data_IF_241641560214
#
_entry.id   IF_241641560214
#
_cell.length_a   1.000
_cell.length_b   1.000
_cell.length_c   1.000
_cell.angle_alpha   90.00
_cell.angle_beta   90.00
_cell.angle_gamma   90.00
#
_symmetry.space_group_name_H-M   'P 1'
#
loop_
_entity.id
_entity.type
_entity.pdbx_description
1 polymer ?
#
# COMPACT_ATOMS: atom_id res chain seq x y z
N UNK A 1 -33.02 23.76 -73.19
CA UNK A 1 -34.15 22.58 -71.98
C UNK A 1 -33.84 23.54 -71.00
N UNK A 2 -35.95 24.03 -70.69
CA UNK A 2 -36.50 24.41 -70.19
C UNK A 2 -36.16 24.41 -68.25
N UNK A 3 -36.61 25.36 -67.74
CA UNK A 3 -36.19 25.84 -66.27
C UNK A 3 -37.26 24.40 -65.33
N UNK A 4 -38.41 24.37 -65.74
CA UNK A 4 -38.80 22.93 -65.63
C UNK A 4 -38.56 21.54 -65.15
N UNK A 5 -37.61 21.15 -66.74
CA UNK A 5 -37.08 20.14 -66.61
C UNK A 5 -35.90 19.76 -65.56
N UNK A 6 -35.54 20.88 -64.91
CA UNK A 6 -34.43 21.49 -64.01
C UNK A 6 -34.99 20.37 -62.23
N UNK A 7 -36.00 21.60 -62.13
CA UNK A 7 -36.32 21.31 -61.05
C UNK A 7 -37.51 19.69 -60.90
N UNK A 8 -37.74 18.85 -61.97
CA UNK A 8 -37.88 17.84 -62.11
C UNK A 8 -36.85 16.83 -61.89
N UNK A 9 -35.90 17.17 -62.20
CA UNK A 9 -34.65 15.89 -62.25
C UNK A 9 -34.03 15.87 -61.05
N UNK A 10 -34.06 17.39 -60.13
CA UNK A 10 -33.83 17.71 -58.91
C UNK A 10 -34.37 17.13 -57.84
N UNK A 11 -35.82 16.85 -57.86
CA UNK A 11 -37.05 16.24 -57.21
C UNK A 11 -37.10 14.54 -57.17
N UNK A 12 -36.15 14.41 -58.42
CA UNK A 12 -36.04 12.72 -58.76
C UNK A 12 -34.65 11.85 -58.12
N UNK A 13 -33.74 13.34 -58.17
CA UNK A 13 -32.48 12.57 -57.30
C UNK A 13 -32.84 12.80 -55.97
N UNK A 14 -32.87 13.73 -55.11
CA UNK A 14 -33.79 13.52 -53.83
C UNK A 14 -34.63 12.89 -53.46
N UNK A 15 -35.42 12.02 -54.47
CA UNK A 15 -36.25 11.07 -53.88
C UNK A 15 -35.45 9.81 -53.81
N UNK A 16 -34.39 9.83 -55.03
CA UNK A 16 -33.86 8.50 -54.88
C UNK A 16 -32.89 8.58 -53.73
N UNK A 17 -32.18 9.57 -53.23
CA UNK A 17 -31.14 9.89 -51.91
C UNK A 17 -32.35 9.06 -50.90
N UNK A 18 -33.01 10.36 -50.68
CA UNK A 18 -34.13 9.18 -49.33
C UNK A 18 -34.58 8.13 -49.71
N UNK A 19 -34.88 7.35 -50.51
CA UNK A 19 -35.12 6.32 -50.92
C UNK A 19 -33.74 4.92 -50.72
N UNK A 20 -32.60 5.46 -50.86
CA UNK A 20 -31.46 4.75 -50.66
C UNK A 20 -30.59 4.79 -49.06
N UNK A 21 -30.67 6.04 -48.66
CA UNK A 21 -31.08 6.15 -46.91
C UNK A 21 -32.24 5.57 -46.52
N UNK A 22 -33.68 5.55 -47.09
CA UNK A 22 -34.76 4.47 -45.92
C UNK A 22 -34.37 3.20 -46.27
N UNK A 23 -33.85 2.72 -47.45
CA UNK A 23 -33.13 1.02 -47.73
C UNK A 23 -32.29 0.78 -46.56
N UNK A 24 -30.89 1.22 -46.89
CA UNK A 24 -30.16 1.01 -45.82
C UNK A 24 -30.06 0.98 -44.11
N UNK A 25 -31.39 2.35 -43.95
CA UNK A 25 -31.84 1.86 -42.34
C UNK A 25 -32.68 0.58 -42.27
N UNK A 26 -33.55 0.58 -43.67
CA UNK A 26 -33.93 -1.41 -43.18
C UNK A 26 -33.44 -2.21 -43.09
N UNK A 27 -32.61 -2.50 -43.88
CA UNK A 27 -31.30 -3.51 -43.97
C UNK A 27 -30.50 -3.43 -42.45
N UNK A 28 -30.41 -2.59 -41.68
CA UNK A 28 -29.97 -2.26 -40.07
C UNK A 28 -31.18 -2.71 -39.36
N UNK A 29 -32.07 -2.66 -39.76
CA UNK A 29 -33.17 -3.68 -38.78
C UNK A 29 -33.23 -5.10 -38.77
N UNK A 30 -33.54 -5.58 -39.97
CA UNK A 30 -33.90 -7.16 -40.06
C UNK A 30 -32.82 -8.06 -39.71
N UNK A 31 -31.65 -7.75 -39.31
CA UNK A 31 -30.63 -8.35 -38.81
C UNK A 31 -30.97 -9.52 -38.28
N UNK A 32 -31.46 -10.46 -38.31
CA UNK A 32 -31.59 -11.90 -37.37
C UNK A 32 -30.11 -12.32 -36.92
N UNK A 33 -30.25 -13.14 -35.62
CA UNK A 33 -28.92 -13.78 -35.17
C UNK A 33 -28.79 -14.71 -35.73
N UNK A 34 -27.91 -14.99 -36.23
CA UNK A 34 -27.05 -16.34 -36.99
C UNK A 34 -26.95 -17.12 -35.75
N UNK A 35 -27.64 -18.80 -36.35
CA UNK A 35 -27.74 -19.61 -35.77
C UNK A 35 -26.37 -20.44 -35.83
N UNK A 36 -25.73 -20.90 -34.63
CA UNK A 36 -24.16 -21.43 -34.58
C UNK A 36 -24.28 -22.87 -35.06
N UNK A 37 -24.00 -23.37 -36.07
CA UNK A 37 -24.20 -24.53 -36.36
C UNK A 37 -23.06 -25.26 -35.81
N UNK A 38 -23.53 -26.42 -35.27
CA UNK A 38 -22.54 -27.27 -34.02
C UNK A 38 -21.48 -28.27 -35.07
N UNK A 39 -20.63 -28.26 -35.77
CA UNK A 39 -20.12 -29.09 -35.98
C UNK A 39 -18.83 -29.03 -36.49
N UNK A 40 -17.71 -28.27 -35.72
CA UNK A 40 -16.25 -28.82 -36.28
C UNK A 40 -15.53 -28.30 -34.88
N UNK A 41 -13.81 -29.08 -34.59
CA UNK A 41 -13.37 -29.14 -33.27
C UNK A 41 -12.17 -28.78 -33.78
N UNK A 42 -11.00 -27.92 -32.58
CA UNK A 42 -9.68 -27.67 -32.59
C UNK A 42 -9.14 -27.20 -33.77
N UNK A 43 -9.11 -25.60 -33.70
CA UNK A 43 -7.71 -25.40 -33.20
C UNK A 43 -7.48 -24.60 -31.88
N UNK A 44 -6.10 -24.82 -31.90
CA UNK A 44 -5.54 -24.60 -29.87
C UNK A 44 -5.03 -23.03 -30.08
N UNK A 45 -5.72 -22.04 -30.12
CA UNK A 45 -5.28 -21.04 -29.56
C UNK A 45 -5.48 -20.67 -27.77
N UNK A 46 -4.10 -20.41 -27.82
CA UNK A 46 -3.97 -19.86 -26.04
C UNK A 46 -5.10 -18.97 -25.39
N UNK A 47 -5.66 -19.57 -24.33
CA UNK A 47 -5.90 -18.87 -23.43
C UNK A 47 -5.45 -17.91 -22.78
N UNK A 48 -5.20 -16.22 -23.48
CA UNK A 48 -4.67 -15.55 -22.48
C UNK A 48 -5.73 -15.76 -20.85
N UNK A 49 -4.91 -15.82 -19.68
CA UNK A 49 -5.40 -15.83 -18.82
C UNK A 49 -6.26 -14.67 -18.17
N UNK A 50 -7.73 -15.06 -17.83
CA UNK A 50 -8.25 -13.56 -17.29
C UNK A 50 -8.04 -13.35 -16.12
N UNK A 51 -7.67 -12.23 -16.03
CA UNK A 51 -7.25 -11.64 -14.96
C UNK A 51 -8.72 -11.69 -14.05
N UNK A 52 -8.39 -12.50 -13.15
CA UNK A 52 -9.43 -12.75 -11.61
C UNK A 52 -8.97 -11.42 -11.10
N UNK A 53 -9.93 -10.17 -10.85
CA UNK A 53 -9.28 -9.47 -10.24
C UNK A 53 -9.75 -9.47 -8.80
N UNK A 54 -9.34 -10.45 -8.08
CA UNK A 54 -9.21 -11.04 -6.43
C UNK A 54 -9.07 -10.03 -5.69
N UNK A 55 -10.01 -9.86 -4.74
CA UNK A 55 -10.21 -8.67 -3.90
C UNK A 55 -8.72 -8.31 -3.37
N UNK A 56 -8.43 -6.97 -2.74
CA UNK A 56 -7.41 -6.73 -2.43
C UNK A 56 -7.34 -6.86 -0.80
N UNK A 57 -6.79 -7.57 -0.71
CA UNK A 57 -6.17 -8.71 1.20
C UNK A 57 -5.92 -7.15 1.88
N UNK A 58 -5.17 -5.85 1.38
CA UNK A 58 -4.78 -4.94 2.02
C UNK A 58 -3.40 -5.02 3.09
N UNK A 59 -2.69 -6.11 2.71
CA UNK A 59 -1.54 -6.71 2.97
C UNK A 59 0.09 -5.89 1.57
N UNK A 60 0.47 -5.21 2.48
CA UNK A 60 1.74 -4.14 1.68
C UNK A 60 2.38 -5.08 0.83
N UNK A 61 2.46 -6.30 0.45
CA UNK A 61 3.00 -7.31 -0.13
C UNK A 61 2.01 -8.31 -0.49
N UNK A 62 0.79 -7.93 -0.78
CA UNK A 62 -0.61 -8.87 -1.40
C UNK A 62 -0.43 -9.68 -2.92
N UNK A 63 0.59 -8.06 -3.63
CA UNK A 63 0.67 -8.63 -5.07
C UNK A 63 1.98 -9.38 -4.91
N UNK A 64 2.64 -9.60 -3.92
CA UNK A 64 3.96 -10.63 -4.10
C UNK A 64 3.60 -12.59 -3.56
N UNK A 65 2.49 -11.72 -2.58
CA UNK A 65 1.70 -13.34 -2.01
C UNK A 65 0.73 -13.98 -2.84
N UNK A 66 -0.03 -13.62 -4.51
CA UNK A 66 -0.46 -13.65 -5.40
C UNK A 66 0.33 -14.34 -6.16
N UNK A 67 1.52 -13.62 -6.72
CA UNK A 67 2.84 -13.43 -7.44
C UNK A 67 3.27 -15.51 -6.99
N UNK A 68 3.32 -15.51 -5.36
CA UNK A 68 3.81 -17.02 -5.80
C UNK A 68 2.95 -18.12 -5.40
N UNK A 69 0.97 -17.71 -5.31
CA UNK A 69 0.26 -18.95 -5.27
C UNK A 69 0.60 -18.95 -6.83
N UNK A 70 -0.31 -17.79 -7.50
CA UNK A 70 -0.28 -18.08 -9.48
C UNK A 70 0.94 -18.75 -9.79
N UNK A 71 2.31 -18.87 -9.40
CA UNK A 71 3.41 -19.57 -9.99
C UNK A 71 2.91 -21.19 -9.60
N UNK A 72 2.85 -21.48 -7.96
CA UNK A 72 2.40 -22.21 -7.11
C UNK A 72 1.14 -22.99 -8.25
N UNK A 73 0.36 -22.25 -8.69
CA UNK A 73 -0.55 -23.41 -9.20
C UNK A 73 -0.64 -23.44 -10.39
N UNK A 74 0.68 -23.26 -10.90
CA UNK A 74 0.93 -24.26 -12.19
C UNK A 74 1.38 -25.40 -11.97
N UNK A 75 1.95 -25.67 -11.21
CA UNK A 75 1.36 -26.71 -10.98
C UNK A 75 0.84 -27.38 -9.98
N UNK A 76 0.76 -28.54 -11.08
CA UNK A 76 -0.57 -29.84 -11.02
C UNK A 76 -0.72 -30.31 -9.49
N UNK A 77 0.35 -30.97 -9.23
CA UNK A 77 0.77 -31.63 -8.19
C UNK A 77 0.08 -31.02 -6.80
N UNK A 78 1.17 -30.10 -6.93
CA UNK A 78 0.75 -28.73 -5.52
C UNK A 78 -0.73 -27.84 -6.01
N UNK A 79 -1.21 -27.69 -6.41
CA UNK A 79 -2.09 -27.39 -6.65
C UNK A 79 -3.59 -28.34 -6.18
N UNK A 80 -3.22 -29.28 -6.46
CA UNK A 80 -4.19 -30.47 -5.67
C UNK A 80 -4.26 -30.67 -4.50
N UNK A 81 -2.92 -30.43 -3.99
CA UNK A 81 -2.73 -30.36 -2.57
C UNK A 81 -3.51 -28.80 -1.87
N UNK A 82 -2.61 -27.73 -2.30
CA UNK A 82 -3.32 -26.61 -1.93
C UNK A 82 -5.23 -26.67 -1.87
N UNK A 83 -5.72 -26.99 -3.07
CA UNK A 83 -7.02 -27.19 -3.11
C UNK A 83 -7.57 -28.55 -1.97
N UNK A 84 -6.98 -29.26 -1.20
CA UNK A 84 -7.49 -30.30 -0.13
C UNK A 84 -6.53 -30.53 1.04
N UNK A 85 -5.68 -29.28 0.91
CA UNK A 85 -5.22 -28.86 2.23
C UNK A 85 -6.24 -28.20 3.96
N UNK A 86 -6.20 -28.36 4.89
CA UNK A 86 -7.32 -27.82 5.58
C UNK A 86 -6.27 -26.63 6.12
N UNK A 87 -6.75 -25.64 6.22
CA UNK A 87 -6.47 -24.09 6.79
C UNK A 87 -5.53 -24.75 7.98
N UNK A 88 -5.47 -25.22 8.86
CA UNK A 88 -4.60 -25.89 10.18
C UNK A 88 -3.49 -26.22 9.43
N UNK A 89 -3.74 -27.35 8.34
CA UNK A 89 -2.73 -27.99 7.76
C UNK A 89 -1.51 -26.70 7.05
N UNK A 90 -1.83 -26.02 6.56
CA UNK A 90 -1.68 -24.83 5.41
C UNK A 90 -0.48 -24.05 6.70
N UNK A 91 -1.67 -23.74 8.09
CA UNK A 91 -0.72 -22.66 9.06
C UNK A 91 0.52 -23.67 10.05
N UNK A 92 0.30 -24.74 9.79
CA UNK A 92 1.55 -25.59 10.29
C UNK A 92 2.36 -25.97 9.94
N UNK A 93 2.52 -25.65 8.10
CA UNK A 93 3.99 -25.46 7.55
C UNK A 93 3.68 -27.23 6.98
N UNK A 94 2.83 -27.72 6.99
CA UNK A 94 2.71 -29.26 6.05
C UNK A 94 3.06 -28.97 4.70
N UNK A 95 2.44 -27.58 4.12
CA UNK A 95 2.07 -27.23 2.84
C UNK A 95 3.15 -27.03 1.95
N UNK A 96 4.32 -26.10 2.95
CA UNK A 96 5.36 -25.55 2.70
C UNK A 96 6.68 -27.05 2.56
N UNK A 97 6.14 -28.31 2.54
CA UNK A 97 6.74 -29.01 2.67
C UNK A 97 7.07 -29.82 0.89
N UNK A 98 5.72 -30.06 0.44
CA UNK A 98 5.44 -30.00 -0.81
C UNK A 98 5.89 -29.63 -1.81
N UNK A 99 6.52 -28.31 -1.64
CA UNK A 99 7.04 -27.28 -2.87
C UNK A 99 8.77 -27.73 -3.28
N UNK A 100 9.23 -29.17 -2.34
CA UNK A 100 10.42 -29.76 -2.92
C UNK A 100 10.04 -30.76 -4.29
N UNK A 101 8.74 -31.15 -3.93
CA UNK A 101 8.24 -31.90 -5.12
C UNK A 101 7.71 -31.52 -6.49
N UNK A 102 7.76 -30.09 -6.62
CA UNK A 102 7.42 -28.70 -7.17
C UNK A 102 8.48 -28.70 -8.66
N UNK A 103 7.89 -28.75 -9.63
CA UNK A 103 8.84 -28.85 -11.19
C UNK A 103 9.85 -27.47 -10.90
N UNK A 104 11.03 -27.82 -11.72
CA UNK A 104 11.75 -27.17 -11.84
C UNK A 104 11.49 -25.73 -12.51
N UNK A 105 10.49 -25.87 -13.69
CA UNK A 105 10.47 -24.40 -13.89
C UNK A 105 9.65 -23.30 -12.80
N UNK A 106 8.33 -23.86 -12.25
CA UNK A 106 7.99 -23.02 -10.92
C UNK A 106 8.82 -22.51 -9.93
N UNK A 107 9.80 -24.04 -9.38
CA UNK A 107 11.03 -23.35 -8.88
C UNK A 107 11.57 -21.98 -9.28
N UNK A 108 12.11 -22.09 -10.61
CA UNK A 108 13.38 -21.12 -10.74
C UNK A 108 12.45 -19.75 -11.27
N UNK A 109 10.73 -19.64 -10.78
CA UNK A 109 9.97 -18.78 -11.07
C UNK A 109 9.84 -18.10 -10.00
N UNK A 110 9.86 -19.00 -8.49
CA UNK A 110 9.72 -18.12 -7.28
C UNK A 110 11.12 -17.58 -6.94
N UNK A 111 12.39 -18.01 -7.74
CA UNK A 111 13.27 -17.76 -6.97
C UNK A 111 13.62 -16.43 -7.62
N UNK A 112 12.72 -16.19 -8.64
CA UNK A 112 13.09 -14.78 -9.59
C UNK A 112 11.74 -13.91 -8.74
N UNK A 113 10.64 -14.03 -8.63
CA UNK A 113 9.71 -13.27 -7.93
C UNK A 113 10.28 -13.20 -6.57
N UNK A 114 10.99 -13.87 -5.54
CA UNK A 114 12.14 -13.77 -4.27
C UNK A 114 13.08 -12.44 -4.65
N UNK A 115 13.59 -12.47 -5.75
CA UNK A 115 14.88 -12.01 -6.16
C UNK A 115 14.30 -10.39 -6.46
N UNK A 116 13.08 -10.16 -7.08
CA UNK A 116 12.40 -9.01 -7.56
C UNK A 116 11.60 -8.64 -6.18
N UNK A 117 11.04 -9.07 -4.93
CA UNK A 117 10.98 -8.49 -4.06
C UNK A 117 11.93 -8.20 -3.02
N UNK A 118 12.67 -8.82 -2.38
CA UNK A 118 13.87 -8.49 -2.18
C UNK A 118 14.41 -7.20 -2.44
N UNK A 119 14.39 -6.99 -4.02
CA UNK A 119 14.98 -5.84 -4.63
C UNK A 119 14.12 -4.71 -4.28
N UNK A 120 12.53 -4.90 -4.16
CA UNK A 120 11.85 -3.55 -3.91
C UNK A 120 11.52 -3.22 -2.67
N UNK A 121 12.19 -4.19 -1.41
CA UNK A 121 12.05 -3.89 -0.12
C UNK A 121 13.35 -3.32 0.21
N UNK A 122 14.66 -3.69 -0.63
CA UNK A 122 15.80 -2.94 -0.39
C UNK A 122 15.55 -1.49 -0.94
N UNK A 123 15.03 -1.19 -1.99
CA UNK A 123 14.61 -0.34 -2.17
C UNK A 123 13.42 1.06 -1.54
N UNK A 124 12.91 0.55 -0.84
CA UNK A 124 11.91 1.05 -0.10
C UNK A 124 12.93 1.34 1.35
N UNK A 125 13.68 0.54 2.12
CA UNK A 125 14.49 1.16 3.15
C UNK A 125 15.54 2.27 2.36
N UNK A 126 16.07 1.65 1.31
CA UNK A 126 16.91 2.98 0.80
C UNK A 126 16.46 4.15 0.76
N UNK A 127 15.32 4.51 0.20
CA UNK A 127 14.56 5.35 -0.05
C UNK A 127 14.01 6.20 1.60
N UNK A 128 13.91 5.26 2.32
CA UNK A 128 13.42 5.32 4.20
C UNK A 128 14.59 5.91 4.63
N UNK A 129 15.82 5.40 4.68
CA UNK A 129 17.40 5.84 4.68
C UNK A 129 17.87 7.47 4.13
N UNK A 130 18.04 7.15 2.99
CA UNK A 130 17.93 8.67 2.03
C UNK A 130 16.64 9.90 2.51
N UNK A 131 15.60 9.29 2.94
CA UNK A 131 14.95 10.41 3.76
C UNK A 131 15.01 10.83 5.10
N UNK A 132 15.68 9.74 6.06
CA UNK A 132 15.76 10.48 7.20
C UNK A 132 17.03 10.48 7.82
N UNK A 133 17.93 10.98 6.98
CA UNK A 133 19.51 10.61 6.53
C UNK A 133 20.63 11.06 8.13
N UNK A 134 19.95 11.86 9.13
CA UNK A 134 19.99 12.56 10.53
C UNK A 134 19.27 12.46 11.72
N UNK A 135 18.56 11.55 11.51
CA UNK A 135 17.76 10.71 12.61
C UNK A 135 18.01 9.44 12.75
N UNK A 136 17.92 8.91 14.25
CA UNK A 136 18.15 7.77 14.61
C UNK A 136 17.65 6.77 14.23
N UNK A 137 17.60 5.83 12.85
CA UNK A 137 16.53 4.99 12.62
C UNK A 137 16.69 3.86 13.12
N UNK A 138 15.32 3.69 13.43
CA UNK A 138 14.96 2.03 13.96
C UNK A 138 15.20 1.17 13.13
N UNK A 139 16.32 0.28 13.10
CA UNK A 139 16.66 -0.96 12.51
C UNK A 139 15.57 -2.11 12.67
N UNK A 140 15.29 -1.93 13.75
CA UNK A 140 13.80 -2.97 13.88
C UNK A 140 12.58 -2.89 12.87
N UNK A 141 12.08 -1.72 13.10
CA UNK A 141 11.52 -1.59 11.99
C UNK A 141 11.23 -1.30 11.14
N UNK A 142 12.36 -0.86 10.22
CA UNK A 142 13.31 -1.30 8.85
C UNK A 142 12.87 -3.15 8.49
N UNK A 143 13.58 -3.86 9.26
CA UNK A 143 13.75 -5.07 9.30
C UNK A 143 12.09 -6.28 9.29
N UNK A 144 11.09 -5.23 9.92
CA UNK A 144 9.75 -5.75 9.85
C UNK A 144 9.04 -6.01 8.32
N UNK A 145 9.61 -5.18 7.72
CA UNK A 145 9.12 -5.35 6.00
C UNK A 145 9.67 -6.50 5.29
N UNK A 146 10.55 -7.63 6.59
CA UNK A 146 11.51 -8.69 5.54
C UNK A 146 10.50 -10.14 6.40
N UNK A 147 9.34 -9.74 7.51
CA UNK A 147 9.01 -10.74 8.05
C UNK A 147 8.04 -11.78 7.51
N UNK A 148 7.43 -11.45 6.52
CA UNK A 148 7.06 -12.42 5.40
C UNK A 148 8.69 -13.46 4.53
N UNK A 149 9.45 -12.81 4.76
CA UNK A 149 10.91 -13.50 3.64
C UNK A 149 11.98 -13.90 5.05
N UNK A 150 12.42 -15.19 3.71
CA UNK A 150 13.81 -15.28 4.32
C UNK A 150 15.54 -14.69 4.09
N UNK A 151 15.39 -13.21 4.38
CA UNK A 151 16.14 -12.37 4.36
C UNK A 151 17.32 -13.00 4.29
N UNK A 152 18.16 -13.92 4.68
CA UNK A 152 19.60 -14.52 4.98
C UNK A 152 19.69 -15.53 3.24
N UNK A 153 18.78 -15.71 2.89
CA UNK A 153 18.95 -16.03 1.06
C UNK A 153 18.04 -15.57 0.85
N UNK A 154 18.46 -14.55 0.03
CA UNK A 154 18.01 -13.39 -0.92
C UNK A 154 17.63 -14.30 -2.30
N UNK A 155 17.98 -14.97 -2.75
CA UNK A 155 18.84 -15.44 -3.95
C UNK A 155 17.25 -16.94 -4.60
N UNK A 156 17.10 -17.89 -3.39
CA UNK A 156 16.41 -18.69 -3.82
C UNK A 156 15.15 -19.14 -3.21
N UNK A 157 14.25 -19.23 -3.38
CA UNK A 157 12.81 -19.26 -2.59
C UNK A 157 12.72 -20.84 -1.76
N UNK A 158 12.70 -21.20 -0.46
CA UNK A 158 12.73 -22.17 0.14
C UNK A 158 11.22 -22.80 0.76
N UNK A 159 11.33 -23.92 1.00
CA UNK A 159 10.11 -24.20 2.04
C UNK A 159 9.74 -23.59 3.11
N UNK A 160 10.62 -22.72 3.43
CA UNK A 160 11.28 -21.95 5.09
C UNK A 160 10.60 -20.44 4.51
N UNK A 161 10.92 -20.17 2.94
CA UNK A 161 10.04 -18.80 2.55
C UNK A 161 8.47 -19.12 2.63
N UNK A 162 8.23 -20.30 1.95
CA UNK A 162 6.53 -20.47 2.17
C UNK A 162 6.02 -20.18 3.34
N UNK A 163 6.72 -21.22 4.25
CA UNK A 163 6.44 -21.11 5.62
C UNK A 163 6.25 -19.62 6.16
N UNK A 164 7.01 -18.93 5.76
CA UNK A 164 7.21 -17.69 6.64
C UNK A 164 6.08 -16.52 5.94
N UNK A 165 6.03 -16.84 4.43
CA UNK A 165 4.96 -15.65 3.78
C UNK A 165 3.59 -16.39 4.12
N UNK A 166 2.82 -17.49 4.63
CA UNK A 166 1.70 -17.95 4.73
C UNK A 166 1.37 -17.77 6.46
N UNK A 167 2.58 -17.55 7.46
CA UNK A 167 2.41 -17.34 8.35
C UNK A 167 2.17 -16.06 8.83
N UNK A 168 3.07 -15.12 8.31
CA UNK A 168 3.17 -13.62 7.93
C UNK A 168 1.92 -13.13 7.27
N UNK A 169 1.46 -13.87 6.10
CA UNK A 169 0.30 -13.07 5.55
C UNK A 169 -1.12 -13.98 6.24
N UNK A 170 -0.96 -14.92 6.92
CA UNK A 170 -2.17 -15.55 8.21
C UNK A 170 -2.22 -14.44 9.35
N UNK A 171 -1.20 -14.02 10.02
CA UNK A 171 -0.90 -13.38 10.87
C UNK A 171 -1.61 -11.93 10.84
N UNK A 172 -1.15 -11.44 9.78
CA UNK A 172 -0.94 -9.78 9.62
C UNK A 172 -2.28 -9.61 9.20
N UNK A 173 -3.33 -10.75 8.40
CA UNK A 173 -4.82 -10.78 8.37
C UNK A 173 -5.99 -10.98 9.23
N UNK A 174 -5.15 -11.90 9.91
CA UNK A 174 -5.61 -11.78 11.57
C UNK A 174 -5.52 -10.96 12.63
N UNK A 175 -4.86 -10.15 12.37
CA UNK A 175 -4.68 -8.67 13.26
C UNK A 175 -4.75 -7.79 12.29
N UNK A 176 -5.25 -7.81 11.14
CA UNK A 176 -5.83 -6.43 9.89
C UNK A 176 -6.39 -5.24 10.69
N UNK A 177 -7.45 -5.79 11.45
CA UNK A 177 -9.00 -5.40 11.65
C UNK A 177 -8.22 -5.04 12.82
N UNK A 178 -7.49 -5.26 13.68
CA UNK A 178 -7.30 -5.22 15.44
C UNK A 178 -6.20 -3.81 15.14
N UNK A 179 -5.28 -3.58 13.88
CA UNK A 179 -4.89 -2.55 13.57
C UNK A 179 -5.46 -1.11 13.39
N UNK A 180 -6.53 -1.64 12.40
CA UNK A 180 -7.37 -0.50 11.75
C UNK A 180 -8.44 0.25 13.10
N UNK A 181 -9.05 -0.60 13.72
CA UNK A 181 -9.27 -0.45 15.36
C UNK A 181 -8.34 0.58 16.19
N UNK A 182 -7.34 0.11 16.25
CA UNK A 182 -5.93 0.81 17.19
C UNK A 182 -5.74 1.93 16.16
N UNK A 183 -5.57 2.52 15.28
CA UNK A 183 -5.39 3.21 14.08
C UNK A 183 -6.74 4.57 13.93
N UNK A 184 -7.98 3.97 13.97
CA UNK A 184 -9.15 5.26 14.55
C UNK A 184 -9.41 5.49 15.46
N UNK A 185 -9.30 4.42 16.56
CA UNK A 185 -9.00 4.60 17.83
C UNK A 185 -7.90 6.06 18.10
N UNK A 186 -6.81 6.33 17.42
CA UNK A 186 -5.90 7.21 17.55
C UNK A 186 -6.22 8.14 16.53
N UNK A 187 -6.78 8.04 15.39
CA UNK A 187 -7.77 9.35 14.98
C UNK A 187 -9.05 10.05 16.13
N UNK A 188 -9.52 9.24 16.35
CA UNK A 188 -10.81 9.84 17.80
C UNK A 188 -9.72 10.70 18.81
N UNK A 189 -8.72 10.30 19.01
CA UNK A 189 -7.98 11.20 20.29
C UNK A 189 -7.09 12.06 19.81
N UNK A 190 -6.94 12.33 18.52
CA UNK A 190 -6.26 12.99 17.62
C UNK A 190 -7.35 14.20 17.35
N UNK A 191 -8.26 14.02 16.89
CA UNK A 191 -9.15 14.89 16.79
C UNK A 191 -10.06 15.80 17.80
N UNK A 192 -10.04 14.70 19.33
CA UNK A 192 -10.18 15.40 20.10
C UNK A 192 -9.32 16.22 20.78
N UNK A 193 -8.05 16.17 20.68
CA UNK A 193 -6.68 16.44 21.43
C UNK A 193 -6.81 18.15 20.34
N UNK A 194 -7.01 18.29 18.78
CA UNK A 194 -7.01 19.25 18.48
C UNK A 194 -8.42 20.23 18.78
N UNK A 195 -9.09 19.98 19.09
CA UNK A 195 -10.43 20.08 19.58
C UNK A 195 -10.01 20.79 20.83
N UNK A 196 -9.28 20.06 22.07
CA UNK A 196 -9.23 20.89 23.45
C UNK A 196 -7.84 21.76 23.13
N UNK A 197 -6.89 22.27 22.09
CA UNK A 197 -5.73 22.75 21.86
C UNK A 197 -6.64 23.69 21.19
N UNK A 198 -7.40 24.10 20.21
CA UNK A 198 -8.33 25.23 19.70
C UNK A 198 -9.08 26.03 20.85
N UNK A 199 -9.55 24.85 21.50
CA UNK A 199 -10.53 25.66 22.74
C UNK A 199 -9.37 26.38 23.55
N UNK A 200 -8.17 25.81 23.84
CA UNK A 200 -7.70 26.23 25.09
C UNK A 200 -6.70 27.97 24.09
N UNK A 201 -6.78 28.02 22.66
CA UNK A 201 -6.84 29.23 22.34
C UNK A 201 -7.60 30.39 21.84
N UNK A 202 -9.17 30.13 22.69
CA UNK A 202 -10.19 30.83 22.39
C UNK A 202 -10.44 31.28 23.63
N UNK A 203 -11.02 33.14 23.69
CA UNK A 203 -11.85 33.74 24.74
C UNK A 203 -12.86 32.63 25.02
N UNK A 204 -13.24 33.01 26.53
CA UNK A 204 -14.60 32.33 27.18
C UNK A 204 -15.84 32.85 26.88
N UNK A 205 -15.95 33.34 25.81
CA UNK A 205 -17.28 33.44 25.05
C UNK A 205 -17.34 32.97 23.93
N UNK A 206 -16.44 32.73 23.02
CA UNK A 206 -15.98 31.62 22.21
C UNK A 206 -15.52 30.40 22.22
N UNK A 207 -15.46 30.02 23.45
CA UNK A 207 -15.16 28.93 24.12
C UNK A 207 -16.80 28.03 24.27
N UNK A 208 -17.33 28.44 24.96
CA UNK A 208 -18.57 28.20 25.48
C UNK A 208 -19.72 28.03 23.81
N UNK A 209 -19.45 29.04 22.59
CA UNK A 209 -20.05 29.43 21.71
C UNK A 209 -19.42 28.06 20.85
N UNK A 210 -18.37 27.57 20.50
CA UNK A 210 -17.98 26.57 19.97
C UNK A 210 -18.46 25.11 20.55
N UNK A 211 -18.05 25.15 21.98
CA UNK A 211 -18.54 23.55 22.60
C UNK A 211 -20.23 23.60 22.62
N UNK A 212 -21.17 24.96 22.25
CA UNK A 212 -22.45 24.34 22.33
C UNK A 212 -22.80 24.05 21.05
N UNK A 213 -21.96 24.31 19.51
CA UNK A 213 -21.71 24.09 18.39
C UNK A 213 -21.75 22.87 17.98
N UNK A 214 -20.60 21.68 19.00
CA UNK A 214 -19.93 20.92 19.19
C UNK A 214 -21.41 19.40 19.67
N UNK A 215 -21.93 20.23 20.91
CA UNK A 215 -23.27 19.20 21.02
C UNK A 215 -24.17 19.43 20.30
N UNK A 216 -24.55 20.67 19.42
CA UNK A 216 -25.66 20.57 18.52
C UNK A 216 -24.97 19.77 17.32
N UNK A 217 -23.79 19.60 16.65
CA UNK A 217 -23.66 18.85 15.60
C UNK A 217 -24.02 17.68 15.77
N UNK A 218 -22.92 16.75 17.46
CA UNK A 218 -23.16 15.55 17.77
C UNK A 218 -24.60 15.28 18.28
N UNK A 219 -25.72 16.28 18.60
CA UNK A 219 -27.08 15.78 18.55
C UNK A 219 -28.06 15.66 16.84
N UNK A 220 -27.14 16.28 15.98
CA UNK A 220 -27.48 16.17 14.54
C UNK A 220 -27.27 14.86 13.67
N UNK A 221 -25.88 14.87 14.44
CA UNK A 221 -25.47 13.13 13.37
C UNK A 221 -26.61 11.96 14.13
N UNK A 222 -26.48 11.84 15.40
CA UNK A 222 -27.43 11.28 16.72
C UNK A 222 -28.97 11.57 15.92
N UNK A 223 -29.46 12.17 14.96
CA UNK A 223 -30.85 12.53 14.68
C UNK A 223 -31.43 11.45 13.43
N UNK A 224 -30.61 10.37 13.50
CA UNK A 224 -30.30 9.58 12.07
C UNK A 224 -31.90 8.75 12.16
N UNK A 225 -32.34 7.64 10.59
CA UNK A 225 -33.22 6.78 11.26
C UNK A 225 -32.56 5.44 11.50
N UNK A 226 -33.15 4.70 12.12
CA UNK A 226 -33.14 3.12 12.79
C UNK A 226 -31.97 2.75 12.11
N UNK A 227 -30.92 2.30 12.44
CA UNK A 227 -30.33 1.46 11.73
C UNK A 227 -30.38 0.10 12.09
N UNK A 228 -30.57 -1.04 11.20
CA UNK A 228 -30.93 -2.60 10.86
C UNK A 228 -29.40 -3.03 11.79
N UNK A 229 -29.80 -4.16 12.49
CA UNK A 229 -28.45 -5.20 12.71
C UNK A 229 -27.89 -6.03 11.72
N UNK A 230 -26.70 -6.07 11.39
CA UNK A 230 -25.95 -6.29 10.57
C UNK A 230 -26.06 -8.10 10.10
N UNK A 231 -26.44 -8.18 8.81
CA UNK A 231 -26.81 -9.72 8.16
C UNK A 231 -27.72 -10.03 8.41
N UNK A 232 -29.18 -8.66 9.96
CA UNK A 232 -30.00 -9.14 9.92
C UNK A 232 -31.49 -9.66 9.34
N UNK A 233 -32.23 -10.53 9.00
CA UNK A 233 -33.39 -10.19 8.07
C UNK A 233 -33.89 -8.94 7.72
N UNK A 234 -33.70 -8.54 8.12
CA UNK A 234 -34.52 -6.79 8.29
C UNK A 234 -33.42 -5.47 7.34
N UNK A 235 -32.45 -5.91 7.77
CA UNK A 235 -31.57 -5.33 7.13
C UNK A 235 -31.03 -5.99 5.01
N UNK A 236 -30.96 -7.52 5.12
CA UNK A 236 -31.26 -8.46 3.71
C UNK A 236 -32.15 -7.61 3.18
N UNK A 237 -33.41 -7.92 4.19
CA UNK A 237 -34.99 -7.44 3.08
C UNK A 237 -35.13 -5.68 2.75
N UNK A 238 -34.17 -5.05 3.04
CA UNK A 238 -34.26 -3.75 3.00
C UNK A 238 -32.81 -3.63 1.49
N UNK A 239 -31.74 -3.96 1.55
CA UNK A 239 -30.94 -4.19 0.71
C UNK A 239 -31.88 -4.31 -1.02
N UNK A 240 -32.60 -5.77 -0.24
CA UNK A 240 -33.64 -6.36 -1.69
C UNK A 240 -34.76 -5.49 -2.21
N UNK A 241 -35.16 -4.76 -1.12
CA UNK A 241 -35.86 -3.65 -1.76
C UNK A 241 -35.05 -2.38 -2.34
N UNK A 242 -34.36 -1.57 -2.02
CA UNK A 242 -33.54 -0.46 -2.55
C UNK A 242 -32.46 -0.75 -3.70
N UNK A 243 -32.24 -2.20 -3.28
CA UNK A 243 -30.75 -2.35 -4.36
C UNK A 243 -31.36 -2.85 -5.50
N UNK A 244 -31.70 -4.02 -5.08
CA UNK A 244 -32.44 -5.58 -5.80
C UNK A 244 -33.59 -4.68 -6.69
N UNK A 245 -34.27 -3.91 -5.85
CA UNK A 245 -36.02 -3.74 -6.74
C UNK A 245 -36.85 -4.87 -6.30
N UNK A 246 -36.74 -5.89 -5.90
CA UNK A 246 -37.34 -6.59 -5.13
C UNK A 246 -38.95 -6.83 -4.72
N UNK A 247 -39.36 -7.25 -4.30
CA UNK A 247 -40.77 -7.44 -3.49
C UNK A 247 -40.26 -8.01 -1.83
N UNK A 248 -39.93 -7.17 -0.99
CA UNK A 248 -40.05 -7.83 0.28
C UNK A 248 -40.71 -9.14 0.86
N UNK A 249 -41.65 -9.25 0.42
CA UNK A 249 -42.95 -10.31 0.78
C UNK A 249 -42.02 -11.81 0.20
N UNK A 250 -41.29 -11.75 -0.82
CA UNK A 250 -40.74 -12.83 -1.99
C UNK A 250 -39.13 -12.69 -1.83
N UNK A 251 -38.98 -12.31 -0.56
CA UNK A 251 -37.20 -12.27 -0.39
C UNK A 251 -37.20 -13.82 0.04
N UNK A 252 -36.36 -14.55 -0.66
CA UNK A 252 -35.13 -16.12 0.05
C UNK A 252 -34.29 -15.70 -0.17
N UNK A 253 -33.43 -16.13 0.96
CA UNK A 253 -32.39 -15.82 1.09
C UNK A 253 -31.27 -16.84 0.00
N UNK A 254 -31.80 -18.05 -0.44
CA UNK A 254 -30.79 -18.27 -1.51
C UNK A 254 -31.01 -17.94 -2.53
N UNK A 255 -31.48 -16.87 -3.19
CA UNK A 255 -31.89 -16.13 -4.95
C UNK A 255 -31.02 -14.99 -3.74
N UNK A 256 -31.05 -13.90 -2.83
CA UNK A 256 -30.36 -13.43 -2.11
C UNK A 256 -28.60 -13.16 -2.38
N UNK A 257 -28.52 -14.38 -1.75
CA UNK A 257 -27.32 -14.85 -1.79
C UNK A 257 -26.60 -14.78 -3.19
N UNK A 258 -26.89 -15.57 -4.00
CA UNK A 258 -26.59 -15.64 -5.56
C UNK A 258 -26.67 -14.61 -6.33
N UNK A 259 -27.23 -13.13 -5.92
CA UNK A 259 -27.54 -12.04 -5.85
C UNK A 259 -26.61 -11.22 -5.83
N UNK A 260 -25.39 -11.22 -4.88
CA UNK A 260 -24.87 -10.56 -4.17
C UNK A 260 -23.18 -11.37 -4.42
N UNK A 261 -23.36 -12.63 -4.70
CA UNK A 261 -22.28 -13.08 -5.28
C UNK A 261 -21.82 -12.67 -6.72
N UNK A 262 -21.12 -11.59 -6.75
CA UNK A 262 -21.53 -11.01 -8.37
C UNK A 262 -20.36 -11.77 -9.03
N UNK A 263 -19.06 -12.12 -8.55
CA UNK A 263 -17.53 -12.90 -8.83
C UNK A 263 -18.63 -14.15 -9.98
N UNK A 264 -19.20 -14.76 -9.42
CA UNK A 264 -19.99 -15.86 -9.24
C UNK A 264 -19.22 -17.39 -9.11
N UNK A 265 -18.56 -17.25 -8.04
CA UNK A 265 -17.30 -18.24 -7.72
C UNK A 265 -17.85 -19.09 -6.74
N UNK A 266 -19.52 -18.63 -6.21
CA UNK A 266 -20.10 -19.77 -5.11
C UNK A 266 -19.81 -18.79 -3.52
N UNK A 267 -18.91 -17.89 -3.70
CA UNK A 267 -18.83 -17.90 -1.50
C UNK A 267 -19.62 -15.92 -2.12
N UNK A 268 -19.26 -15.50 -0.56
CA UNK A 268 -19.62 -14.48 -0.28
C UNK A 268 -18.48 -13.41 0.39
N UNK A 269 -17.27 -12.84 -0.36
CA UNK A 269 -16.34 -12.15 -0.27
C UNK A 269 -16.61 -10.98 0.58
N UNK A 270 -15.49 -10.54 2.22
CA UNK A 270 -15.97 -9.23 2.36
C UNK A 270 -16.39 -7.92 1.85
N UNK A 271 -15.64 -8.04 0.25
CA UNK A 271 -15.65 -7.18 -0.22
C UNK A 271 -17.69 -6.65 -0.64
N UNK A 272 -18.18 -8.00 -1.23
CA UNK A 272 -19.36 -8.25 -1.48
C UNK A 272 -20.47 -8.05 0.05
N UNK A 273 -19.61 -8.80 0.85
CA UNK A 273 -20.41 -8.60 2.43
C UNK A 273 -20.44 -6.69 2.62
N UNK A 274 -19.63 -6.22 2.54
CA UNK A 274 -19.72 -4.67 2.89
C UNK A 274 -20.21 -3.80 2.21
N UNK A 275 -20.71 -4.46 0.85
CA UNK A 275 -21.41 -3.49 -0.39
C UNK A 275 -22.56 -3.50 0.59
N UNK A 276 -23.07 -4.87 1.27
CA UNK A 276 -24.97 -4.83 1.83
C UNK A 276 -24.88 -3.33 3.16
N UNK A 277 -24.02 -3.50 3.58
CA UNK A 277 -23.79 -2.40 4.72
C UNK A 277 -24.31 -0.73 4.32
N UNK A 278 -23.80 -0.38 2.68
CA UNK A 278 -23.77 0.83 2.58
C UNK A 278 -25.23 1.31 2.67
N UNK A 279 -26.24 0.78 2.59
CA UNK A 279 -27.68 1.13 2.77
C UNK A 279 -28.40 2.06 3.87
N UNK A 280 -27.31 1.21 5.12
CA UNK A 280 -27.75 1.20 6.67
C UNK A 280 -26.53 2.39 6.91
N UNK A 281 -25.48 2.18 6.29
CA UNK A 281 -24.39 3.69 6.62
C UNK A 281 -25.24 5.16 6.49
N UNK A 282 -25.51 5.11 4.89
CA UNK A 282 -25.96 6.13 3.94
C UNK A 282 -27.55 6.42 4.86
N UNK A 283 -27.85 6.16 6.00
CA UNK A 283 -28.92 6.25 7.23
C UNK A 283 -28.41 7.26 8.16
N UNK A 284 -26.62 6.87 8.46
CA UNK A 284 -26.07 8.23 9.24
C UNK A 284 -25.12 9.01 8.71
N UNK A 285 -24.38 8.81 7.84
CA UNK A 285 -23.50 9.04 7.24
C UNK A 285 -23.66 9.71 5.88
N UNK A 286 -24.38 11.02 5.89
CA UNK A 286 -24.57 11.70 4.18
C UNK A 286 -23.09 12.59 4.11
N UNK A 287 -21.90 12.39 2.73
CA UNK A 287 -20.88 13.02 2.63
C UNK A 287 -20.98 14.62 2.23
N UNK A 288 -21.87 15.41 2.49
CA UNK A 288 -22.49 16.52 2.27
C UNK A 288 -22.77 17.44 3.50
N UNK A 289 -23.10 16.80 4.43
CA UNK A 289 -22.71 17.38 5.90
C UNK A 289 -21.59 17.51 6.20
N UNK A 290 -21.42 18.44 7.40
CA UNK A 290 -20.25 19.16 8.13
C UNK A 290 -20.42 18.28 9.89
N UNK A 291 -21.60 17.47 10.31
CA UNK A 291 -21.32 16.47 11.12
C UNK A 291 -21.28 15.10 11.21
N UNK A 292 -20.94 14.40 9.88
CA UNK A 292 -20.97 13.40 9.82
C UNK A 292 -19.46 12.87 8.96
N UNK A 293 -18.86 11.94 9.77
CA UNK A 293 -17.29 12.19 9.56
C UNK A 293 -17.31 10.36 8.45
N UNK A 294 -16.56 10.93 7.42
CA UNK A 294 -16.49 9.26 6.88
C UNK A 294 -15.44 8.31 6.87
N UNK A 295 -14.75 8.80 7.63
CA UNK A 295 -13.78 8.20 8.70
C UNK A 295 -14.31 7.05 9.56
N UNK A 296 -15.46 7.45 9.91
CA UNK A 296 -16.00 7.08 11.04
C UNK A 296 -17.40 6.29 10.33
N UNK A 297 -17.99 6.23 8.86
CA UNK A 297 -18.91 5.76 8.54
C UNK A 297 -17.32 4.32 7.74
N UNK A 298 -16.50 4.81 7.47
CA UNK A 298 -15.63 3.38 7.45
C UNK A 298 -15.54 2.48 7.88
N UNK A 299 -15.29 2.91 9.15
CA UNK A 299 -15.16 1.84 10.62
C UNK A 299 -16.20 1.16 10.75
N UNK A 300 -17.17 2.27 10.74
CA UNK A 300 -18.75 1.55 11.09
C UNK A 300 -19.08 0.15 10.13
N UNK A 301 -18.94 0.26 8.97
CA UNK A 301 -18.43 -0.61 7.64
C UNK A 301 -17.41 -1.59 8.09
N UNK A 302 -16.33 -1.46 8.58
CA UNK A 302 -15.44 -2.92 9.18
C UNK A 302 -16.17 -3.40 10.27
N UNK A 303 -17.00 -2.62 11.14
CA UNK A 303 -17.37 -3.22 12.14
C UNK A 303 -18.42 -4.29 12.16
N UNK A 304 -19.15 -4.13 11.27
CA UNK A 304 -20.98 -4.20 10.54
C UNK A 304 -19.76 -5.65 10.08
N UNK A 305 -18.92 -5.87 8.73
CA UNK A 305 -18.20 -6.78 8.57
C UNK A 305 -17.92 -7.82 9.33
N UNK A 306 -17.03 -7.32 10.55
CA UNK A 306 -16.12 -8.10 11.24
C UNK A 306 -17.39 -8.84 12.42
N UNK A 307 -18.25 -7.86 12.71
CA UNK A 307 -19.62 -8.55 13.19
C UNK A 307 -20.26 -10.13 12.52
N UNK A 308 -20.85 -9.74 10.94
CA UNK A 308 -21.23 -10.50 10.30
C UNK A 308 -20.27 -12.13 9.77
N UNK A 309 -18.69 -11.45 9.85
CA UNK A 309 -17.86 -12.58 9.60
C UNK A 309 -17.93 -13.57 10.78
N UNK A 310 -17.68 -12.91 12.28
CA UNK A 310 -17.61 -13.59 13.19
C UNK A 310 -19.09 -14.46 13.66
N UNK A 311 -20.29 -13.85 13.45
CA UNK A 311 -21.64 -15.07 13.27
C UNK A 311 -21.65 -16.02 12.24
N UNK A 312 -21.37 -15.36 10.78
CA UNK A 312 -21.68 -16.24 10.02
C UNK A 312 -21.04 -17.38 9.19
N UNK A 313 -19.60 -16.89 9.00
CA UNK A 313 -18.59 -17.58 8.58
C UNK A 313 -17.64 -18.84 9.84
N UNK A 314 -17.93 -20.01 9.63
CA UNK A 314 -17.70 -21.09 10.81
C UNK A 314 -16.24 -21.79 10.65
N UNK A 315 -15.70 -21.38 9.47
CA UNK A 315 -14.19 -22.15 9.79
C UNK A 315 -13.36 -21.19 9.92
N UNK A 316 -13.20 -19.86 9.63
CA UNK A 316 -12.19 -18.66 9.89
C UNK A 316 -11.56 -18.18 8.03
N UNK A 317 -12.07 -18.69 7.12
CA UNK A 317 -11.51 -18.72 5.65
C UNK A 317 -11.84 -17.16 5.27
N UNK A 318 -12.82 -16.33 6.08
CA UNK A 318 -12.94 -15.18 5.14
C UNK A 318 -14.45 -15.27 4.06
N UNK A 319 -14.70 -16.23 4.16
CA UNK A 319 -15.22 -16.40 2.13
C UNK A 319 -16.80 -17.43 3.19
N UNK A 320 -17.67 -16.48 3.14
CA UNK A 320 -18.94 -16.75 3.31
C UNK A 320 -19.38 -18.19 2.19
N UNK A 321 -19.66 -19.15 2.80
CA UNK A 321 -20.40 -20.07 1.59
C UNK A 321 -21.96 -20.08 1.72
N UNK A 322 -22.99 -20.37 0.92
CA UNK A 322 -24.12 -20.70 0.54
C UNK A 322 -24.95 -21.48 1.96
N UNK A 323 -23.63 -22.31 2.03
CA UNK A 323 -24.87 -23.35 3.16
C UNK A 323 -24.23 -22.95 4.57
N UNK A 324 -23.46 -21.69 4.78
CA UNK A 324 -23.04 -20.81 6.38
C UNK A 324 -23.80 -19.96 6.37
N UNK A 325 -24.38 -19.36 4.90
CA UNK A 325 -25.02 -18.14 5.06
C UNK A 325 -26.79 -18.93 5.37
N UNK A 326 -27.03 -19.65 4.67
CA UNK A 326 -28.24 -20.96 5.19
C UNK A 326 -29.03 -20.87 5.93
N UNK A 327 -27.45 -21.40 6.69
CA UNK A 327 -27.71 -21.84 8.41
C UNK A 327 -27.44 -20.54 9.42
N UNK A 328 -26.61 -19.16 8.87
CA UNK A 328 -26.96 -18.14 9.79
C UNK A 328 -28.73 -17.38 9.55
N UNK A 329 -29.13 -17.65 8.49
CA UNK A 329 -30.53 -16.96 8.21
C UNK A 329 -31.55 -18.32 9.08
N UNK A 330 -31.33 -19.29 9.52
CA UNK A 330 -32.05 -20.37 10.41
C UNK A 330 -31.54 -19.88 11.82
N UNK A 331 -31.12 -19.31 12.21
CA UNK A 331 -30.65 -18.83 13.99
C UNK A 331 -31.76 -17.60 13.95
N UNK A 332 -31.66 -17.58 15.46
CA UNK A 332 -32.75 -16.57 16.09
C UNK A 332 -31.92 -15.08 16.13
N UNK A 333 -30.68 -14.69 16.28
CA UNK A 333 -30.29 -13.63 15.62
C UNK A 333 -30.31 -12.82 14.58
N UNK A 334 -30.61 -13.92 13.61
CA UNK A 334 -31.33 -13.33 11.95
C UNK A 334 -32.43 -12.82 12.47
N UNK A 335 -33.60 -13.24 13.06
CA UNK A 335 -34.61 -13.29 13.34
C UNK A 335 -35.50 -12.03 14.43
N UNK A 336 -34.80 -11.98 15.08
CA UNK A 336 -35.00 -11.61 16.38
C UNK A 336 -33.77 -10.59 17.00
N UNK A 337 -32.95 -9.93 16.12
CA UNK A 337 -31.62 -9.27 16.60
C UNK A 337 -31.88 -8.69 17.62
N UNK A 338 -30.53 -8.09 18.47
CA UNK A 338 -30.73 -7.07 19.16
C UNK A 338 -30.36 -5.48 18.96
N UNK A 339 -30.53 -4.69 19.25
CA UNK A 339 -30.17 -3.14 18.30
C UNK A 339 -28.68 -3.17 18.30
N UNK A 340 -28.31 -2.75 17.43
CA UNK A 340 -27.20 -2.28 16.72
C UNK A 340 -26.86 -0.95 17.61
N UNK A 341 -25.67 -0.65 17.65
CA UNK A 341 -25.45 0.70 18.62
C UNK A 341 -23.53 1.28 17.61
N UNK A 342 -24.32 2.64 17.22
CA UNK A 342 -23.27 2.76 16.14
C UNK A 342 -21.99 3.62 17.16
N UNK A 343 -20.73 3.77 16.64
CA UNK A 343 -19.79 4.36 16.75
C UNK A 343 -19.80 5.38 17.97
N UNK A 344 -20.58 6.33 17.82
CA UNK A 344 -21.25 7.76 18.27
C UNK A 344 -21.91 7.27 19.63
N UNK A 345 -22.69 6.51 19.93
CA UNK A 345 -23.28 5.73 20.82
C UNK A 345 -21.80 5.12 21.61
N UNK A 346 -20.69 4.85 21.54
CA UNK A 346 -19.52 3.87 22.05
C UNK A 346 -18.86 4.95 22.52
N UNK A 347 -18.10 4.53 23.57
CA UNK A 347 -16.68 5.08 24.46
C UNK A 347 -15.83 4.21 24.05
N UNK A 348 -14.85 4.95 22.69
CA UNK A 348 -13.83 4.47 22.04
C UNK A 348 -12.51 4.39 23.05
N UNK A 349 -12.17 5.38 23.89
CA UNK A 349 -11.28 5.88 24.62
C UNK A 349 -11.89 6.50 26.07
N UNK A 350 -10.80 6.14 27.16
CA UNK A 350 -11.12 6.87 28.53
C UNK A 350 -9.65 8.09 28.60
N UNK A 351 -10.35 8.93 29.65
CA UNK A 351 -9.47 9.67 29.92
C UNK A 351 -8.08 9.86 29.98
N UNK A 352 -7.56 8.78 30.26
CA UNK A 352 -6.27 8.23 31.09
C UNK A 352 -5.52 8.21 29.32
N UNK A 353 -6.17 7.30 28.54
CA UNK A 353 -5.77 6.55 26.95
C UNK A 353 -5.71 8.10 26.35
N UNK A 354 -6.44 9.58 26.26
CA UNK A 354 -6.14 10.38 25.73
C UNK A 354 -5.24 11.21 26.07
N UNK A 355 -5.10 11.20 27.56
CA UNK A 355 -4.10 12.18 28.42
C UNK A 355 -2.53 11.31 28.00
N UNK A 356 -2.45 9.79 28.12
CA UNK A 356 -0.98 9.25 27.43
C UNK A 356 -1.07 9.73 26.18
N UNK A 357 -1.84 9.12 25.28
CA UNK A 357 -1.45 9.96 24.07
C UNK A 357 -1.19 11.51 23.37
N UNK A 358 -1.65 12.27 24.77
CA UNK A 358 -1.21 13.57 24.32
C UNK A 358 0.28 14.10 24.78
N UNK A 359 0.60 13.27 25.66
CA UNK A 359 1.83 13.23 26.37
C UNK A 359 2.50 12.74 25.44
N UNK A 360 2.53 11.96 24.43
CA UNK A 360 3.06 11.39 23.15
C UNK A 360 3.46 12.10 22.20
N UNK A 361 2.53 12.96 22.25
CA UNK A 361 2.17 13.96 21.21
C UNK A 361 3.16 15.12 21.36
N UNK A 362 3.27 15.41 22.63
CA UNK A 362 4.24 16.50 23.40
C UNK A 362 5.45 16.27 23.07
N UNK A 363 6.00 15.18 23.30
CA UNK A 363 6.72 14.28 23.49
C UNK A 363 7.68 14.52 22.06
N UNK A 364 6.72 14.26 20.82
CA UNK A 364 7.46 14.10 19.34
C UNK A 364 7.42 15.35 19.20
N UNK A 365 6.32 16.77 19.49
CA UNK A 365 6.57 18.07 19.44
C UNK A 365 8.05 18.57 19.27
N UNK A 366 8.65 18.36 20.98
CA UNK A 366 9.65 18.73 21.21
C UNK A 366 11.11 17.90 21.08
N UNK A 367 10.95 16.66 20.69
CA UNK A 367 11.61 16.20 19.53
C UNK A 367 12.19 16.77 17.81
N UNK A 368 10.77 17.36 17.33
CA UNK A 368 10.96 17.51 16.00
C UNK A 368 11.17 18.79 16.34
N UNK A 369 10.87 19.90 16.90
CA UNK A 369 11.30 21.43 17.40
C UNK A 369 12.57 21.19 17.79
N UNK A 370 13.65 20.48 18.47
CA UNK A 370 14.88 20.50 18.35
C UNK A 370 15.30 19.81 17.38
N UNK A 371 15.16 19.25 16.67
CA UNK A 371 15.51 18.32 15.27
C UNK A 371 15.56 19.89 14.27
N UNK A 372 14.54 20.72 13.81
CA UNK A 372 14.01 21.56 13.10
C UNK A 372 14.93 22.71 13.82
N UNK A 373 15.02 23.26 14.90
CA UNK A 373 16.44 23.97 15.28
C UNK A 373 18.06 23.49 15.16
N UNK A 374 18.27 22.25 15.21
CA UNK A 374 19.48 21.95 14.60
C UNK A 374 19.77 22.25 13.16
N UNK A 375 18.93 21.55 12.43
CA UNK A 375 18.79 21.79 10.90
C UNK A 375 18.51 23.18 10.60
N UNK A 376 18.40 24.11 11.05
CA UNK A 376 18.46 25.71 11.03
C UNK A 376 19.74 26.11 11.13
N UNK A 377 20.32 25.73 12.56
CA UNK A 377 22.05 26.13 12.54
C UNK A 377 22.62 25.22 11.65
N UNK A 378 22.96 23.90 10.95
CA UNK A 378 23.43 23.89 10.10
C UNK A 378 23.06 24.03 8.83
N UNK A 379 22.27 24.84 8.76
CA UNK A 379 21.67 25.61 6.89
C UNK A 379 22.67 26.74 7.38
N UNK A 380 22.52 27.51 8.73
CA UNK A 380 23.31 28.94 8.67
C UNK A 380 24.87 28.91 8.43
N UNK A 381 25.52 27.74 9.07
CA UNK A 381 26.95 27.38 8.92
C UNK A 381 27.01 27.09 7.32
N UNK A 382 26.15 26.07 7.17
CA UNK A 382 26.67 25.64 5.18
C UNK A 382 26.13 27.14 4.70
N UNK A 383 25.47 28.35 5.22
CA UNK A 383 25.57 29.32 4.08
C UNK A 383 26.71 30.29 4.64
N UNK A 384 27.48 29.88 5.68
CA UNK A 384 28.83 30.93 6.15
C UNK A 384 30.00 30.15 5.36
N UNK A 385 29.51 28.96 4.92
CA UNK A 385 30.62 27.92 4.51
C UNK A 385 30.55 28.52 3.02
N UNK A 386 29.68 29.08 2.36
CA UNK A 386 29.42 29.21 0.75
C UNK A 386 29.77 30.38 0.62
N UNK A 387 29.38 31.45 1.49
CA UNK A 387 29.68 32.75 1.35
C UNK A 387 31.60 32.53 1.41
N UNK A 388 32.09 31.94 2.66
CA UNK A 388 33.68 31.79 2.03
C UNK A 388 34.02 32.02 1.35
N UNK A 389 33.71 30.51 0.41
CA UNK A 389 34.27 30.05 -0.60
C UNK A 389 33.79 30.89 -1.83
N UNK A 390 32.43 31.87 -1.61
CA UNK A 390 32.59 32.79 -2.46
C UNK A 390 33.69 33.63 -2.23
N UNK A 391 34.03 34.20 -1.53
CA UNK A 391 34.89 35.46 -1.05
C UNK A 391 36.58 34.93 -1.57
N UNK A 392 36.71 33.61 -1.59
CA UNK A 392 37.89 32.86 -1.88
C UNK A 392 38.56 32.98 -3.07
N UNK A 393 37.01 32.70 -3.95
CA UNK A 393 36.92 32.58 -5.75
C UNK A 393 37.14 33.61 -6.06
N UNK A 394 36.69 35.22 -5.51
CA UNK A 394 36.41 36.45 -6.02
C UNK A 394 37.99 37.12 -5.47
N UNK A 395 38.66 36.59 -4.72
CA UNK A 395 40.05 36.88 -4.28
C UNK A 395 40.74 36.17 -5.40
N UNK A 396 40.74 35.12 -5.50
CA UNK A 396 41.79 33.98 -6.42
C UNK A 396 41.72 34.97 -8.17
N UNK A 397 40.44 35.16 -8.53
CA UNK A 397 40.16 35.93 -9.86
C UNK A 397 40.44 37.00 -9.76
N UNK A 398 40.83 38.07 -9.00
CA UNK A 398 41.29 39.29 -8.97
C UNK A 398 42.76 39.24 -8.92
N UNK A 399 43.63 38.25 -8.01
CA UNK A 399 44.97 37.84 -8.07
C UNK A 399 45.23 37.28 -9.50
N UNK A 400 44.41 36.62 -10.25
CA UNK A 400 44.71 36.00 -11.78
C UNK A 400 44.54 37.60 -12.62
N UNK A 401 43.73 38.39 -12.83
CA UNK A 401 43.70 39.25 -13.33
C UNK A 401 44.53 40.47 -13.34
N UNK A 402 45.49 40.24 -11.94
CA UNK A 402 46.31 41.44 -11.55
C UNK A 402 47.54 40.87 -12.54
N UNK A 403 47.74 39.30 -12.45
CA UNK A 403 48.78 38.58 -13.19
C UNK A 403 48.86 38.76 -14.30
N UNK A 404 47.96 38.72 -15.12
CA UNK A 404 47.71 38.71 -16.66
C UNK A 404 48.01 40.58 -16.73
N UNK A 405 47.53 41.18 -16.44
CA UNK A 405 48.02 42.87 -16.43
C UNK A 405 49.29 42.89 -15.99
N UNK A 406 49.87 42.52 -15.58
CA UNK A 406 51.58 42.90 -14.87
C UNK A 406 52.15 41.74 -16.32
N UNK A 407 51.61 40.85 -16.59
CA UNK A 407 52.21 39.91 -17.63
C UNK A 407 52.22 40.83 -18.99
N UNK A 408 51.16 41.58 -19.22
CA UNK A 408 50.74 42.24 -20.20
C UNK A 408 51.57 43.50 -20.40
N UNK A 409 51.62 44.25 -19.25
CA UNK A 409 52.63 45.78 -18.77
C UNK A 409 54.18 45.02 -18.81
N UNK A 410 54.69 44.15 -18.97
CA UNK A 410 56.00 43.44 -19.24
C UNK A 410 56.15 43.37 -20.55
N UNK A 411 55.50 43.46 -21.41
CA UNK A 411 55.76 43.10 -22.88
C UNK A 411 56.60 41.82 -23.20
N UNK A 412 56.90 40.75 -22.39
CA UNK A 412 57.03 39.67 -22.88
C UNK A 412 56.11 38.81 -24.10
N UNK A 413 56.57 38.03 -24.93
CA UNK A 413 55.76 37.75 -25.99
C UNK A 413 55.00 36.29 -25.68
N UNK A 414 53.81 35.79 -26.50
CA UNK A 414 52.61 34.58 -25.83
C UNK A 414 53.53 33.00 -26.06
N UNK A 415 54.80 32.73 -25.04
CA UNK A 415 55.14 31.07 -24.95
C UNK A 415 53.91 30.00 -24.80
N UNK A 416 53.44 29.55 -26.08
CA UNK A 416 53.20 28.51 -26.67
C UNK A 416 53.83 27.11 -25.66
N UNK A 417 53.48 26.33 -25.28
CA UNK A 417 53.70 25.41 -23.85
C UNK A 417 54.94 24.69 -24.52
N UNK A 418 55.63 24.65 -23.46
CA UNK A 418 56.14 23.20 -22.65
C UNK A 418 57.10 23.97 -22.19
N UNK A 419 57.23 22.71 -20.79
CA UNK A 419 57.80 23.20 -19.38
C UNK A 419 57.53 22.69 -17.76
N UNK A 420 57.51 22.13 -17.63
CA UNK A 420 56.87 20.97 -16.58
C UNK A 420 58.16 21.88 -15.29
N UNK A 421 57.43 22.63 -14.70
CA UNK A 421 58.51 22.84 -13.26
C UNK A 421 57.43 22.60 -12.08
N UNK A 422 57.87 21.18 -11.45
CA UNK A 422 57.76 20.10 -10.43
C UNK A 422 58.08 21.21 -9.32
N UNK A 423 56.99 21.68 -8.46
CA UNK A 423 57.13 22.22 -7.13
C UNK A 423 56.97 21.34 -6.05
N UNK A 424 58.43 21.15 -5.78
CA UNK A 424 58.32 20.12 -4.44
C UNK A 424 58.82 20.82 -3.33
N UNK A 425 57.82 20.46 -2.20
CA UNK A 425 58.42 21.46 -0.97
C UNK A 425 59.66 20.81 -0.06
N UNK A 426 60.28 21.86 0.67
CA UNK A 426 61.91 21.70 1.02
C UNK A 426 61.85 20.70 2.02
N UNK A 427 62.68 19.38 1.74
CA UNK A 427 62.98 18.68 3.29
C UNK A 427 63.47 17.51 3.07
N UNK A 428 64.77 17.54 2.08
CA UNK A 428 65.56 16.09 2.34
C UNK A 428 67.16 16.24 2.79
N UNK A 429 67.28 14.67 3.27
CA UNK A 429 68.61 14.25 3.50
C UNK A 429 69.03 13.03 3.90
N UNK A 430 69.39 12.40 3.98
CA UNK A 430 69.66 11.36 2.58
C UNK A 430 69.73 9.46 2.59
N UNK A 431 69.30 9.05 1.43
CA UNK A 431 69.88 7.86 1.12
C UNK A 431 69.85 7.20 -0.83
N UNK A 432 70.43 6.88 -0.82
CA UNK A 432 71.24 6.29 -2.32
C UNK A 432 71.08 4.93 -3.10
N UNK A 433 70.70 5.06 -3.98
CA UNK A 433 70.78 3.77 -5.21
C UNK A 433 70.56 2.45 -4.86
N UNK A 434 69.95 1.84 -5.83
CA UNK A 434 70.06 1.65 -7.18
C UNK A 434 69.05 0.93 -8.08
N UNK A 435 68.56 1.24 -9.20
CA UNK A 435 68.01 0.08 -10.01
C UNK A 435 66.98 -1.00 -9.84
N UNK A 436 65.92 -1.25 -10.78
CA UNK A 436 65.77 -0.97 -11.76
C UNK A 436 64.23 -0.80 -12.63
N UNK A 437 64.04 -0.52 -13.73
CA UNK A 437 62.68 -0.37 -14.33
C UNK A 437 62.04 -1.55 -15.19
N UNK A 438 61.07 -2.17 -15.81
CA UNK A 438 59.84 -0.65 -16.37
C UNK A 438 58.49 -1.13 -16.31
N UNK A 439 57.50 0.15 -16.94
CA UNK A 439 56.58 0.38 -17.69
C UNK A 439 55.28 -1.09 -17.66
N UNK A 440 54.34 -0.47 -17.53
CA UNK A 440 53.20 0.24 -16.97
C UNK A 440 52.23 -0.39 -16.09
N UNK A 441 50.75 -0.10 -16.09
CA UNK A 441 49.64 0.54 -16.58
C UNK A 441 48.77 1.41 -15.61
N UNK A 442 47.98 2.50 -15.62
CA UNK A 442 46.98 3.27 -14.91
C UNK A 442 46.34 2.94 -13.95
N UNK A 443 46.26 4.18 -13.72
CA UNK A 443 44.93 4.72 -12.07
C UNK A 443 44.78 4.10 -11.35
N UNK A 444 44.16 4.49 -10.49
CA UNK A 444 43.77 4.59 -8.78
C UNK A 444 42.73 4.25 -7.86
N UNK A 445 42.75 3.86 -6.70
CA UNK A 445 41.73 3.46 -6.06
C UNK A 445 41.48 4.35 -4.74
N UNK A 446 40.49 4.49 -4.09
CA UNK A 446 40.80 4.87 -2.91
C UNK A 446 40.95 4.90 -1.69
N UNK A 447 41.54 5.27 -0.58
CA UNK A 447 41.30 5.04 0.97
C UNK A 447 40.26 5.64 2.22
N UNK A 448 40.24 4.39 2.68
CA UNK A 448 40.01 3.20 3.16
C UNK A 448 40.25 2.96 4.61
N UNK A 449 39.16 1.89 5.02
CA UNK A 449 38.94 1.35 6.24
C UNK A 449 40.42 0.76 6.71
N UNK A 450 40.82 0.42 7.95
CA UNK A 450 41.44 -0.20 8.78
C UNK A 450 41.24 -1.24 9.83
N UNK A 451 41.58 -2.35 9.55
CA UNK A 451 41.15 -3.69 10.04
C UNK A 451 42.07 -4.45 10.94
N UNK A 452 41.85 -4.92 12.21
CA UNK A 452 43.04 -5.66 12.50
C UNK A 452 42.52 -7.50 13.10
N UNK A 453 43.82 -7.72 12.92
CA UNK A 453 43.59 -9.23 13.43
C UNK A 453 44.96 -10.02 13.76
N UNK A 454 45.64 -10.13 14.84
CA UNK A 454 46.29 -10.74 16.05
C UNK A 454 46.21 -11.00 17.26
N UNK A 455 46.21 -12.13 17.90
CA UNK A 455 46.35 -13.62 17.66
C UNK A 455 45.73 -14.28 18.81
N UNK A 456 46.25 -15.84 18.29
CA UNK A 456 45.24 -16.50 19.36
C UNK A 456 45.98 -17.39 20.77
N UNK A 457 44.80 -17.12 21.42
CA UNK A 457 45.29 -17.83 23.01
C UNK A 457 46.46 -18.28 23.57
N UNK A 458 46.06 -18.24 25.24
CA UNK A 458 46.60 -18.98 26.13
C UNK A 458 45.81 -18.90 27.83
N UNK A 459 45.62 -20.04 28.40
CA UNK A 459 44.81 -20.69 29.13
C UNK A 459 43.93 -20.24 29.89
N UNK A 460 42.54 -20.59 30.50
CA UNK A 460 42.50 -21.97 31.55
C UNK A 460 42.77 -21.14 33.08
N UNK A 461 41.87 -21.66 33.79
CA UNK A 461 41.02 -21.94 35.23
C UNK A 461 41.11 -20.66 35.84
N UNK A 462 40.01 -20.55 37.09
CA UNK A 462 39.20 -21.66 37.28
C UNK A 462 38.44 -20.21 38.42
N UNK A 463 37.14 -20.87 38.56
CA UNK A 463 36.24 -20.70 39.72
C UNK A 463 36.51 -20.01 40.81
N UNK A 464 34.93 -19.23 41.82
CA UNK A 464 33.47 -19.79 42.21
C UNK A 464 32.94 -18.80 42.92
N UNK A 465 31.55 -19.30 42.69
CA UNK A 465 30.39 -18.90 43.56
C UNK A 465 30.84 -18.10 45.00
N UNK A 466 30.69 -17.23 46.14
CA UNK A 466 28.83 -17.03 46.31
C UNK A 466 28.24 -15.53 46.39
N UNK A 467 27.33 -15.25 46.49
CA UNK A 467 26.06 -16.28 47.25
C UNK A 467 24.42 -15.93 46.89
#
# INVERSE_FOLDING_TARGET
>A
MNHSQRKIRWRTFLLQQCVLLLTSLVITLDAVPIDVDKTKVQGEEQVESAKIDNPDTGLYYDAYLRQVIDVLETDKHFREKLQTADIEEIKSGKLSKELDLVSHHVRTKLDELKRQEVARLRMLIKAKIDSFQDSGIDHQSLLKQFEHLNHQNPHTFEAKDLDMLIRTATSDLENYDKARHDEFKKYEMMKEHERREYLKTLDEEKRHQEESKYEEMKKKHGDHPKVNHPGSKDQLKEVWEEADGLDPNDFDPKTFFKLHDVNNDGFLDEQELEALFTKELEKVYDPKNEEDDMVEMEEERLRMREHVMNEVDINKDRLVTLDEFLRATEKREFLEPDSWETLDQQQLFTEEELKEFESHIFQQEDELQRKAQELQRQKEELERQQDQLQAQRQELQQAVQQMELKKLQQGLPPSKPNGEQNFQPPGAQPVGDTQNNPEESRQPLPPGDVSAQAAAAARSDHVQTQT
#
